data_IF_826883777341
#
_entry.id   IF_826883777341
#
_cell.length_a   1.000
_cell.length_b   1.000
_cell.length_c   1.000
_cell.angle_alpha   90.00
_cell.angle_beta   90.00
_cell.angle_gamma   90.00
#
_symmetry.space_group_name_H-M   'P 1'
#
loop_
_entity.id
_entity.type
_entity.pdbx_description
1 polymer ?
#
# COMPACT_ATOMS: atom_id res chain seq x y z
N UNK A 1 -5.00 8.06 12.51
CA UNK A 1 -3.91 8.11 11.52
C UNK A 1 -3.87 9.20 10.47
N UNK A 2 -3.83 9.96 10.18
CA UNK A 2 -3.49 11.45 9.12
C UNK A 2 -3.43 10.56 7.67
N UNK A 3 -4.14 11.08 6.59
CA UNK A 3 -4.04 10.51 5.68
C UNK A 3 -2.79 11.64 4.94
N UNK A 4 -2.20 11.40 4.60
CA UNK A 4 -1.07 12.25 4.10
C UNK A 4 -0.93 13.00 3.00
N UNK A 5 -1.09 11.67 2.25
CA UNK A 5 -1.14 11.78 0.52
C UNK A 5 -2.28 12.45 -0.01
N UNK A 6 -3.20 12.42 0.66
CA UNK A 6 -4.95 12.58 0.01
C UNK A 6 -4.89 13.93 -0.45
N UNK A 7 -5.31 14.32 -1.51
CA UNK A 7 -6.02 15.43 -2.32
C UNK A 7 -7.16 16.11 -0.86
N UNK A 8 -7.46 17.17 -1.31
CA UNK A 8 -8.50 17.93 -0.61
C UNK A 8 -10.09 16.93 -0.98
N UNK A 9 -10.05 16.54 -1.49
CA UNK A 9 -11.26 15.72 -2.52
C UNK A 9 -11.40 14.12 -2.73
N UNK A 10 -9.63 13.59 -2.55
CA UNK A 10 -9.67 12.34 -2.02
C UNK A 10 -10.44 11.71 -1.70
N UNK A 11 -11.17 10.71 -2.05
CA UNK A 11 -11.72 9.51 -1.41
C UNK A 11 -11.20 8.78 -0.94
N UNK A 12 -10.98 7.17 0.16
CA UNK A 12 -10.62 6.83 0.90
C UNK A 12 -9.93 5.97 -0.46
N UNK A 13 -10.55 5.28 -1.42
CA UNK A 13 -10.33 4.97 -2.55
C UNK A 13 -8.64 5.34 -3.09
N UNK A 14 -8.68 6.07 -2.85
CA UNK A 14 -7.64 7.10 -3.97
C UNK A 14 -6.43 7.44 -2.72
N UNK A 15 -6.79 7.16 -1.19
CA UNK A 15 -5.62 7.67 -0.19
C UNK A 15 -4.86 6.97 0.24
N UNK A 16 -3.71 7.45 0.73
CA UNK A 16 -2.76 6.47 1.21
C UNK A 16 -2.82 6.94 2.81
N UNK A 17 -2.93 5.72 3.55
CA UNK A 17 -2.59 6.38 5.23
C UNK A 17 -1.02 5.91 5.05
N UNK A 18 -0.61 6.98 6.06
CA UNK A 18 0.87 6.69 6.20
C UNK A 18 0.87 6.34 7.58
N UNK A 19 2.07 5.02 7.80
CA UNK A 19 1.94 4.51 9.10
C UNK A 19 3.42 4.07 9.54
N UNK A 20 3.83 4.78 10.40
CA UNK A 20 4.94 4.72 10.46
C UNK A 20 5.47 3.46 11.67
N UNK A 21 4.19 2.10 11.84
CA UNK A 21 4.73 1.03 12.46
C UNK A 21 4.38 -0.11 11.59
N UNK A 22 3.74 0.38 10.38
CA UNK A 22 3.93 -0.58 9.13
C UNK A 22 4.64 -1.29 9.08
N UNK A 23 5.28 -2.42 8.28
CA UNK A 23 6.45 -2.85 8.24
C UNK A 23 6.87 -3.25 6.21
N UNK A 24 5.31 -3.27 5.52
CA UNK A 24 4.99 -3.46 4.28
C UNK A 24 3.96 -2.01 3.99
N UNK A 25 4.12 -2.24 2.44
CA UNK A 25 3.07 -0.85 1.55
C UNK A 25 1.93 -2.02 1.58
N UNK A 26 0.59 -2.11 1.81
CA UNK A 26 -0.34 -2.76 1.63
C UNK A 26 -1.73 -1.63 0.32
N UNK A 27 -2.02 -2.38 -0.91
CA UNK A 27 -3.15 -1.55 -1.70
C UNK A 27 -4.49 -2.75 -1.62
N UNK A 28 -5.30 -1.93 -1.83
CA UNK A 28 -6.46 -3.46 -2.49
C UNK A 28 -6.89 -2.81 -3.56
N UNK A 29 -5.51 -2.07 -4.42
CA UNK A 29 -6.36 -1.66 -6.07
C UNK A 29 -5.33 -2.41 -6.61
N UNK A 30 -5.86 -3.43 -6.88
CA UNK A 30 -4.97 -4.07 -8.12
C UNK A 30 -4.22 -3.77 -9.68
N UNK A 31 -5.70 -2.51 -10.09
CA UNK A 31 -5.57 -1.52 -11.28
C UNK A 31 -4.09 -0.83 -10.78
N UNK A 32 -3.67 -0.47 -9.71
CA UNK A 32 -2.70 0.44 -9.98
C UNK A 32 -0.97 0.07 -9.97
N UNK A 33 -1.20 -1.21 -10.12
CA UNK A 33 0.69 -2.16 -10.16
C UNK A 33 0.65 -2.33 -11.42
N UNK A 34 1.80 -1.84 -11.85
CA UNK A 34 2.62 -2.18 -13.09
C UNK A 34 3.64 -3.42 -13.11
N UNK A 35 3.82 -3.55 -12.37
CA UNK A 35 4.27 -4.96 -12.07
C UNK A 35 3.67 -6.04 -10.74
N UNK A 36 3.38 -7.42 -11.32
CA UNK A 36 2.79 -7.72 -10.42
C UNK A 36 2.78 -9.35 -10.78
N UNK A 37 3.16 -9.85 -9.17
CA UNK A 37 3.75 -11.77 -8.89
C UNK A 37 2.14 -11.98 -8.03
N UNK A 38 1.12 -13.41 -8.61
CA UNK A 38 0.69 -13.51 -7.60
C UNK A 38 1.50 -15.00 -6.89
N UNK A 39 3.07 -15.05 -7.25
CA UNK A 39 3.37 -16.40 -6.86
C UNK A 39 3.85 -15.58 -5.24
N UNK A 40 3.28 -15.52 -4.01
CA UNK A 40 4.08 -14.93 -2.85
C UNK A 40 3.61 -16.41 -1.73
N UNK A 41 4.25 -16.16 -0.75
CA UNK A 41 4.33 -16.92 -0.15
C UNK A 41 4.25 -16.50 1.57
N UNK A 42 3.69 -17.18 2.68
CA UNK A 42 3.71 -16.20 3.63
C UNK A 42 2.63 -15.15 4.17
N UNK A 43 2.48 -14.94 4.98
CA UNK A 43 1.04 -14.25 5.69
C UNK A 43 1.75 -12.69 6.61
N UNK A 44 0.59 -11.81 6.31
CA UNK A 44 0.81 -10.57 6.92
C UNK A 44 0.32 -10.56 8.47
N UNK A 45 0.93 -10.21 9.28
CA UNK A 45 0.43 -10.21 10.50
C UNK A 45 -0.11 -8.74 10.71
N UNK A 46 -1.17 -8.21 11.50
CA UNK A 46 -1.40 -6.90 12.11
C UNK A 46 -1.44 -7.12 13.68
N UNK A 47 -1.27 -5.84 13.96
CA UNK A 47 -1.53 -5.51 15.14
C UNK A 47 -2.51 -6.76 16.52
N UNK A 48 -3.62 -6.44 15.66
CA UNK A 48 -4.56 -7.19 15.87
C UNK A 48 -4.83 -9.03 16.50
N UNK A 49 -3.06 -9.06 15.73
CA UNK A 49 -2.71 -10.76 15.46
C UNK A 49 -4.07 -11.23 14.62
N UNK A 50 -4.53 -10.36 13.86
CA UNK A 50 -4.81 -11.51 12.58
C UNK A 50 -3.86 -11.83 11.49
N UNK A 51 -4.42 -12.48 10.87
CA UNK A 51 -3.30 -12.76 9.61
C UNK A 51 -4.08 -12.59 8.57
N UNK A 52 -3.43 -12.43 7.17
CA UNK A 52 -3.91 -11.79 5.92
C UNK A 52 -3.07 -12.27 4.73
N UNK A 53 -3.25 -13.91 4.16
CA UNK A 53 -2.22 -13.85 3.10
C UNK A 53 -2.54 -13.26 1.92
N UNK A 54 -1.62 -12.51 1.44
CA UNK A 54 -1.78 -11.16 0.09
C UNK A 54 -1.69 -12.22 -0.84
N UNK A 55 -2.48 -11.55 -1.26
CA UNK A 55 -3.21 -12.15 -3.31
C UNK A 55 -2.12 -12.00 -4.04
N UNK A 56 -0.78 -11.02 -3.78
CA UNK A 56 0.27 -10.69 -4.70
C UNK A 56 1.09 -9.83 -4.23
N UNK A 57 1.91 -9.58 -4.93
CA UNK A 57 2.87 -8.50 -4.20
C UNK A 57 3.56 -8.11 -5.81
N UNK A 58 3.98 -6.66 -5.96
CA UNK A 58 4.28 -5.72 -6.98
C UNK A 58 5.26 -4.69 -6.27
N UNK A 59 5.14 -4.10 -8.04
CA UNK A 59 5.39 -2.48 -7.84
C UNK A 59 4.33 -1.38 -8.26
N UNK A 60 4.23 -0.38 -7.51
CA UNK A 60 3.13 1.00 -8.17
C UNK A 60 4.06 2.23 -8.59
N UNK A 61 3.72 3.15 -9.10
CA UNK A 61 4.07 4.48 -9.47
C UNK A 61 2.93 5.17 -8.33
N UNK A 62 3.36 5.66 -7.27
CA UNK A 62 2.95 6.94 -6.52
C UNK A 62 2.65 8.24 -7.17
N UNK A 63 1.80 8.55 -7.65
CA UNK A 63 1.77 10.18 -8.11
C UNK A 63 1.00 10.94 -6.89
N UNK A 64 1.67 12.14 -7.01
CA UNK A 64 1.42 12.85 -5.82
C UNK A 64 1.49 14.79 -6.37
N UNK A 65 0.57 15.45 -6.66
CA UNK A 65 0.73 16.50 -7.46
C UNK A 65 1.58 17.10 -7.11
N UNK A 66 2.53 18.21 -8.06
CA UNK A 66 3.56 18.71 -7.78
C UNK A 66 4.74 18.12 -7.66
N UNK A 67 4.88 17.04 -7.38
CA UNK A 67 6.05 16.14 -6.98
C UNK A 67 6.61 14.80 -8.15
N UNK A 68 7.60 14.79 -8.34
CA UNK A 68 8.31 13.65 -9.40
C UNK A 68 7.69 12.21 -8.96
N UNK A 69 7.38 11.35 -10.11
CA UNK A 69 6.80 10.23 -9.33
C UNK A 69 7.61 9.72 -8.62
N UNK A 70 6.84 8.41 -7.47
CA UNK A 70 7.93 7.63 -6.78
C UNK A 70 7.56 5.97 -7.09
N UNK A 71 8.43 5.57 -7.57
CA UNK A 71 8.14 4.19 -7.17
C UNK A 71 8.07 3.28 -6.30
N UNK A 72 7.20 2.64 -5.89
CA UNK A 72 7.18 1.68 -4.61
C UNK A 72 7.53 0.37 -4.55
N UNK A 73 8.34 -0.50 -3.90
CA UNK A 73 8.48 -1.69 -4.78
C UNK A 73 8.07 -2.62 -3.46
N UNK A 74 7.67 -3.82 -3.69
CA UNK A 74 7.30 -4.50 -2.45
C UNK A 74 5.94 -4.14 -1.87
N UNK A 75 5.20 -3.77 -2.73
CA UNK A 75 4.02 -3.36 -2.20
C UNK A 75 3.23 -4.59 -2.04
N UNK A 76 2.33 -5.14 -1.65
CA UNK A 76 1.55 -6.35 -1.07
C UNK A 76 0.05 -5.99 -1.57
N UNK A 77 -0.42 -6.51 -2.27
CA UNK A 77 -2.30 -6.68 -2.68
C UNK A 77 -2.83 -7.66 -1.66
N UNK A 78 -3.88 -6.80 -1.22
CA UNK A 78 -4.69 -7.29 -0.68
C UNK A 78 -6.02 -6.77 -0.45
N UNK A 79 -7.04 -7.84 -1.52
CA UNK A 79 -8.10 -7.32 -1.57
C UNK A 79 -9.35 -6.57 -0.84
N UNK A 80 -9.12 -7.65 0.29
CA UNK A 80 -10.31 -6.90 1.70
C UNK A 80 -9.19 -5.84 2.39
N UNK A 81 -8.47 -5.59 1.99
CA UNK A 81 -7.57 -4.33 2.76
C UNK A 81 -8.62 -3.13 2.95
N UNK A 82 -9.21 -2.11 2.84
CA UNK A 82 -10.09 -1.10 3.20
C UNK A 82 -9.32 0.09 2.57
N UNK A 83 -8.11 -0.20 2.41
CA UNK A 83 -7.45 0.93 2.78
C UNK A 83 -5.95 0.87 2.20
N UNK A 84 -4.63 2.01 1.29
CA UNK A 84 -4.07 1.72 0.69
C UNK A 84 -2.89 2.39 2.05
N UNK A 85 -2.12 1.68 2.55
CA UNK A 85 -0.78 1.98 3.33
C UNK A 85 0.23 2.06 2.94
N UNK A 86 1.47 3.24 3.42
CA UNK A 86 2.37 3.26 3.09
C UNK A 86 2.98 2.92 4.12
N UNK A 87 3.93 2.39 4.16
CA UNK A 87 4.99 1.65 5.53
C UNK A 87 6.47 3.36 5.46
N UNK A 88 6.52 3.95 6.20
CA UNK A 88 7.54 4.97 6.34
C UNK A 88 8.75 4.05 6.76
N UNK A 89 8.62 2.32 7.35
CA UNK A 89 10.07 2.05 7.48
C UNK A 89 10.72 1.54 6.01
N UNK A 90 9.78 1.30 5.28
CA UNK A 90 10.45 0.77 3.66
C UNK A 90 10.40 1.82 3.03
N UNK A 91 9.90 3.28 2.64
CA UNK A 91 10.67 4.29 2.24
C UNK A 91 11.92 5.05 2.98
N UNK A 92 12.82 5.01 1.74
CA UNK A 92 14.40 5.41 2.57
C UNK A 92 14.83 6.66 1.15
#
# INVERSE_FOLDING_TARGET
MEDVFSTSFSSWYDSWVLDTDATCHITFRRDLFDQFSDNIDGVVYFADKSQIKPSGIGSIQLKISGLPNYILNDVLYISQFQRNLLSLIQIR
#
